data_IF_319652659752
#
_entry.id   IF_319652659752
#
_cell.length_a   1.000
_cell.length_b   1.000
_cell.length_c   1.000
_cell.angle_alpha   90.00
_cell.angle_beta   90.00
_cell.angle_gamma   90.00
#
_symmetry.space_group_name_H-M   'P 1'
#
loop_
_entity.id
_entity.type
_entity.pdbx_description
1 polymer ?
#
# COMPACT_ATOMS: atom_id res chain seq x y z
N UNK A 1 -4.74 15.79 -8.41
CA UNK A 1 -4.21 14.46 -8.42
C UNK A 1 -2.88 14.52 -7.67
N UNK A 2 -2.92 13.60 -6.76
CA UNK A 2 -1.52 13.65 -6.08
C UNK A 2 -0.63 13.12 -6.43
N UNK A 3 0.32 14.19 -6.40
CA UNK A 3 1.80 13.10 -6.65
C UNK A 3 2.02 12.26 -6.11
N UNK A 4 2.65 11.12 -6.73
CA UNK A 4 3.08 9.78 -5.70
C UNK A 4 4.52 9.91 -5.16
N UNK A 5 4.91 10.86 -6.06
CA UNK A 5 6.53 11.39 -5.56
C UNK A 5 6.28 12.56 -4.09
N UNK A 6 5.19 13.05 -3.79
CA UNK A 6 5.24 14.04 -3.00
C UNK A 6 5.10 13.06 -1.41
N UNK A 7 4.58 11.53 -1.79
CA UNK A 7 4.43 11.12 -0.85
C UNK A 7 5.25 10.34 0.37
N UNK A 8 5.29 10.50 1.45
CA UNK A 8 6.03 10.56 2.39
C UNK A 8 5.57 8.97 3.53
N UNK A 9 6.48 8.55 3.99
CA UNK A 9 5.78 7.16 5.53
C UNK A 9 5.41 8.25 6.22
N UNK A 10 5.19 9.36 6.58
CA UNK A 10 4.38 9.95 7.37
C UNK A 10 2.79 10.55 7.14
N UNK A 11 2.32 10.43 5.85
CA UNK A 11 0.92 10.29 5.26
C UNK A 11 0.62 8.79 5.89
N UNK A 12 1.30 7.81 5.65
CA UNK A 12 0.59 6.62 6.32
C UNK A 12 0.91 5.82 7.82
N UNK A 13 1.75 5.98 8.28
CA UNK A 13 2.01 5.83 9.87
C UNK A 13 0.89 6.33 10.65
N UNK A 14 -0.10 7.37 10.40
CA UNK A 14 -0.81 7.39 10.95
C UNK A 14 -2.42 6.37 10.96
N UNK A 15 -2.31 6.10 9.22
CA UNK A 15 -3.23 5.23 8.83
C UNK A 15 -3.13 3.50 8.97
N UNK A 16 -1.42 3.77 10.25
CA UNK A 16 -1.64 1.92 10.86
C UNK A 16 -2.72 1.54 11.24
N UNK A 17 -2.92 0.06 11.06
CA UNK A 17 -4.18 -0.78 11.57
C UNK A 17 -5.74 0.03 11.71
N UNK A 18 -5.70 1.31 10.14
CA UNK A 18 -7.07 1.48 9.66
C UNK A 18 -7.14 0.74 8.40
N UNK A 19 -9.00 0.98 8.31
CA UNK A 19 -9.23 -0.28 6.68
C UNK A 19 -8.83 0.92 5.54
N UNK A 20 -8.11 0.67 4.40
CA UNK A 20 -8.20 0.92 3.19
C UNK A 20 -8.76 0.57 2.79
N UNK A 21 -9.10 0.94 1.44
CA UNK A 21 -9.38 0.31 0.13
C UNK A 21 -8.68 0.15 -0.64
N UNK A 22 -8.53 -1.07 -1.46
CA UNK A 22 -7.90 -1.19 -2.98
C UNK A 22 -8.98 -1.40 -3.77
N UNK A 23 -8.72 -0.92 -5.32
CA UNK A 23 -9.51 -0.83 -6.24
C UNK A 23 -9.28 -1.65 -7.01
N UNK A 24 -8.95 -3.08 -6.99
CA UNK A 24 -8.07 -3.96 -8.22
C UNK A 24 -8.57 -3.65 -9.75
N UNK A 25 -9.82 -4.03 -9.66
CA UNK A 25 -10.60 -3.37 -11.09
C UNK A 25 -11.62 -2.41 -11.14
N UNK A 26 -12.17 -1.88 -12.35
CA UNK A 26 -13.46 -0.91 -12.39
C UNK A 26 -14.17 -1.79 -11.59
N UNK A 27 -14.40 -2.93 -11.25
CA UNK A 27 -15.97 -3.56 -10.47
C UNK A 27 -15.22 -4.08 -9.51
N UNK A 28 -14.04 -4.51 -8.84
CA UNK A 28 -13.43 -4.94 -7.65
C UNK A 28 -12.70 -3.92 -6.67
N UNK A 29 -13.39 -3.60 -5.63
CA UNK A 29 -13.07 -2.56 -5.14
C UNK A 29 -12.99 -3.39 -3.40
N UNK A 30 -11.74 -3.97 -2.85
CA UNK A 30 -11.69 -4.51 -1.45
C UNK A 30 -11.18 -3.67 -0.37
N UNK A 31 -11.83 -3.69 0.91
CA UNK A 31 -10.86 -3.49 1.91
C UNK A 31 -10.02 -4.29 2.62
N UNK A 32 -8.57 -3.44 2.90
CA UNK A 32 -7.58 -3.70 3.53
C UNK A 32 -7.11 -3.36 4.71
N UNK A 33 -6.50 -4.15 5.42
CA UNK A 33 -5.91 -3.29 6.28
C UNK A 33 -4.20 -2.94 6.19
N UNK A 34 -3.68 -1.45 6.52
CA UNK A 34 -2.34 -1.18 6.84
C UNK A 34 -1.65 -2.05 7.68
N UNK A 35 -1.22 -2.87 7.48
CA UNK A 35 -0.64 -3.91 8.72
C UNK A 35 0.70 -3.24 8.88
N UNK A 36 1.42 -2.93 8.21
CA UNK A 36 3.24 -2.93 8.07
C UNK A 36 3.48 -1.22 7.55
N UNK A 37 4.02 -0.30 8.15
CA UNK A 37 4.50 0.79 7.56
C UNK A 37 5.95 0.67 7.96
N UNK A 38 6.81 0.67 6.99
CA UNK A 38 8.41 0.43 7.69
C UNK A 38 9.19 2.25 6.61
N UNK A 39 10.27 2.52 7.85
CA UNK A 39 11.24 3.42 7.22
C UNK A 39 12.11 2.23 6.74
N UNK A 40 12.27 2.50 5.13
CA UNK A 40 13.82 2.26 4.67
C UNK A 40 14.95 2.59 4.95
N UNK A 41 16.25 1.78 5.05
CA UNK A 41 17.50 2.97 5.14
C UNK A 41 17.97 3.66 3.97
N UNK A 42 17.66 4.99 4.56
CA UNK A 42 18.10 6.21 3.33
C UNK A 42 20.06 5.60 3.16
N UNK A 43 20.03 5.80 1.86
CA UNK A 43 21.75 6.05 1.39
C UNK A 43 21.78 7.65 1.85
N UNK A 44 22.98 8.13 1.65
CA UNK A 44 23.10 9.48 1.41
C UNK A 44 23.06 10.04 0.23
N UNK A 45 22.95 9.67 -1.01
CA UNK A 45 22.17 10.05 -2.32
C UNK A 45 20.72 9.99 -2.59
N UNK A 46 20.01 9.58 -1.96
CA UNK A 46 18.77 9.60 -2.24
C UNK A 46 17.83 10.76 -1.85
N UNK A 47 17.15 10.95 -3.23
CA UNK A 47 16.07 12.57 -2.61
C UNK A 47 15.56 12.48 -1.67
N UNK A 48 15.18 11.58 -1.27
CA UNK A 48 14.06 11.20 -0.30
C UNK A 48 13.94 9.99 0.63
N UNK A 49 13.87 10.23 1.47
CA UNK A 49 13.15 8.96 2.89
C UNK A 49 12.72 7.82 1.96
N UNK A 50 13.13 6.42 1.64
CA UNK A 50 11.99 5.38 1.13
C UNK A 50 11.41 4.79 2.30
N UNK A 51 10.54 4.51 2.20
CA UNK A 51 9.44 3.55 2.84
C UNK A 51 8.76 2.92 2.12
N UNK A 52 8.41 1.32 2.90
CA UNK A 52 7.53 0.84 2.53
C UNK A 52 6.17 0.59 3.26
N UNK A 53 4.90 0.05 2.72
CA UNK A 53 4.56 -0.12 3.55
C UNK A 53 3.07 -1.87 3.30
N UNK A 54 2.34 -2.48 4.20
CA UNK A 54 2.08 -3.79 3.60
C UNK A 54 0.53 -3.50 4.44
N UNK A 55 0.15 -3.92 3.04
CA UNK A 55 -1.83 -3.78 2.84
C UNK A 55 -2.11 -5.42 3.38
N UNK A 56 -3.13 -5.81 3.92
CA UNK A 56 -3.72 -7.37 3.90
C UNK A 56 -5.16 -6.86 3.70
N UNK A 57 -5.76 -7.88 2.56
CA UNK A 57 -7.09 -8.05 2.84
C UNK A 57 -7.85 -9.07 2.88
N UNK A 58 -8.97 -10.03 3.52
CA UNK A 58 -9.56 -10.79 3.50
C UNK A 58 -9.57 -12.28 2.89
N UNK A 59 -8.67 -12.00 0.93
CA UNK A 59 -8.52 -12.73 0.82
C UNK A 59 -7.89 -13.95 0.88
N UNK A 60 -8.07 -15.45 0.79
CA UNK A 60 -7.18 -16.68 1.37
C UNK A 60 -7.22 -17.39 0.18
N UNK A 61 -7.66 -17.81 -0.52
CA UNK A 61 -7.24 -18.33 -1.68
C UNK A 61 -6.88 -18.10 -3.06
N UNK A 62 -7.19 -16.91 -3.09
CA UNK A 62 -7.41 -15.91 -4.46
C UNK A 62 -6.36 -14.48 -4.23
N UNK A 63 -5.31 -13.98 -4.93
CA UNK A 63 -4.59 -12.65 -5.12
C UNK A 63 -4.78 -12.26 -6.15
N UNK A 64 -4.32 -10.80 -6.42
CA UNK A 64 -4.11 -10.35 -8.00
C UNK A 64 -2.36 -10.22 -8.07
N UNK A 65 -2.42 -10.58 -9.22
CA UNK A 65 -0.66 -10.18 -9.86
C UNK A 65 -0.11 -8.61 -9.49
N UNK A 66 1.02 -8.82 -9.51
CA UNK A 66 2.00 -7.47 -9.01
C UNK A 66 1.14 -6.42 -10.33
N UNK A 67 1.38 -4.94 -10.01
CA UNK A 67 0.68 -4.43 -10.90
C UNK A 67 0.49 -3.10 -10.12
N UNK A 68 -0.17 -1.63 -10.64
CA UNK A 68 -0.58 -0.73 -10.52
C UNK A 68 -2.16 -0.62 -9.70
N UNK A 69 -2.38 -0.60 -8.73
CA UNK A 69 -4.01 -0.78 -8.31
C UNK A 69 -4.37 0.83 -7.53
N UNK A 70 -5.12 0.83 -7.48
CA UNK A 70 -6.06 2.41 -6.71
C UNK A 70 -5.84 2.21 -5.33
N UNK A 71 -5.35 2.90 -4.69
CA UNK A 71 -5.72 2.70 -2.93
C UNK A 71 -6.17 4.25 -2.89
N UNK A 72 -7.51 3.96 -2.28
CA UNK A 72 -8.27 5.32 -1.37
C UNK A 72 -7.91 5.47 0.22
N UNK A 73 -7.18 6.46 -0.54
CA UNK A 73 -6.39 7.37 1.09
C UNK A 73 -7.32 8.24 1.72
N UNK A 74 -7.83 8.13 2.64
CA UNK A 74 -8.87 9.23 3.33
C UNK A 74 -8.63 10.69 3.11
N UNK A 75 -7.24 10.78 3.19
CA UNK A 75 -6.61 12.33 3.01
C UNK A 75 -6.56 13.07 1.66
N UNK A 76 -5.91 11.66 0.85
CA UNK A 76 -5.07 12.01 -0.64
C UNK A 76 -5.73 11.88 -1.62
N UNK A 77 -7.11 11.16 -1.49
CA UNK A 77 -7.94 10.21 -2.42
C UNK A 77 -7.02 9.14 -3.32
N UNK A 78 -7.47 8.92 -4.46
CA UNK A 78 -7.14 7.80 -4.65
C UNK A 78 -5.48 7.90 -5.10
N UNK A 79 -5.11 6.85 -5.11
CA UNK A 79 -3.55 6.87 -5.37
C UNK A 79 -3.11 5.59 -6.10
N UNK A 80 -2.49 5.89 -7.48
CA UNK A 80 -2.20 4.40 -8.38
C UNK A 80 -0.78 4.46 -7.84
N UNK A 81 -0.82 2.76 -6.86
CA UNK A 81 0.21 2.26 -6.16
C UNK A 81 0.34 1.22 -6.93
N UNK A 82 1.84 1.15 -6.72
CA UNK A 82 2.28 -0.73 -7.56
C UNK A 82 2.69 -1.41 -5.98
N UNK A 83 1.53 -2.39 -6.36
CA UNK A 83 1.50 -3.56 -5.04
C UNK A 83 2.10 -4.54 -6.00
N UNK A 84 3.04 -5.78 -4.81
CA UNK A 84 3.54 -6.55 -5.05
C UNK A 84 2.90 -7.87 -3.83
N UNK A 85 2.19 -8.48 -4.37
CA UNK A 85 1.52 -9.59 -3.61
C UNK A 85 2.98 -10.47 -2.88
N UNK A 86 2.87 -10.96 -1.51
CA UNK A 86 3.87 -11.53 -0.74
C UNK A 86 3.29 -12.80 -0.03
N UNK A 87 1.90 -13.06 -0.49
CA UNK A 87 1.18 -14.28 -0.57
C UNK A 87 0.18 -13.97 0.67
N UNK A 88 -0.90 -15.12 1.33
CA UNK A 88 -1.48 -15.14 2.23
C UNK A 88 -0.53 -15.20 3.66
N UNK A 89 -1.16 -14.58 5.09
CA UNK A 89 -0.90 -14.82 6.22
C UNK A 89 -2.32 -15.76 6.74
N UNK A 90 -2.20 -15.75 8.01
CA UNK A 90 -3.64 -16.22 9.04
C UNK A 90 -4.07 -15.05 8.89
N UNK A 91 -4.45 -13.80 8.45
CA UNK A 91 -5.11 -12.40 8.65
C UNK A 91 -5.71 -12.66 6.94
N UNK A 92 -4.71 -12.80 5.92
CA UNK A 92 -5.45 -13.24 4.38
C UNK A 92 -4.42 -12.30 4.05
N UNK A 93 -4.37 -12.25 2.62
CA UNK A 93 -3.81 -11.92 1.74
C UNK A 93 -2.98 -10.48 1.43
N UNK A 94 -1.29 -10.67 1.40
CA UNK A 94 -0.37 -9.45 1.96
C UNK A 94 -0.06 -9.20 0.64
N UNK A 95 0.22 -7.33 0.05
CA UNK A 95 0.60 -6.95 -0.76
C UNK A 95 1.75 -5.42 -0.11
N UNK A 96 2.46 -5.53 -0.64
CA UNK A 96 3.44 -4.84 -0.36
C UNK A 96 3.76 -3.48 -1.56
N UNK A 97 3.88 -2.14 -0.75
CA UNK A 97 4.17 -1.08 -1.58
C UNK A 97 5.42 -0.79 -1.38
N UNK A 98 6.69 -0.35 -2.08
CA UNK A 98 8.20 0.59 -1.78
C UNK A 98 7.83 1.40 -2.66
N UNK A 99 8.59 2.77 -2.23
CA UNK A 99 8.55 4.08 -2.18
C UNK A 99 10.40 4.08 -2.02
N UNK A 100 10.92 4.61 -2.85
CA UNK A 100 11.91 4.94 -3.12
C UNK A 100 12.37 6.31 -3.30
#
# INVERSE_FOLDING_TARGET
MTDLLSLTVEDFEPLLHQTLQIRFTHEVTMDAELTEVVRLNSHVDLPRQPFSFVLTTAQKNEYYPQSTFLVVHPEKGELPIFLVPLGPDEKGMRYEAIFT
#
